data_IF_787170930817
#
_entry.id   IF_787170930817
#
_cell.length_a   1.000
_cell.length_b   1.000
_cell.length_c   1.000
_cell.angle_alpha   90.00
_cell.angle_beta   90.00
_cell.angle_gamma   90.00
#
_symmetry.space_group_name_H-M   'P 1'
#
loop_
_entity.id
_entity.type
_entity.pdbx_description
1 polymer ?
#
# COMPACT_ATOMS: atom_id res chain seq x y z
N UNK A 1 34.62 20.30 11.37
CA UNK A 1 33.48 19.61 12.14
C UNK A 1 32.57 20.75 12.71
N UNK A 2 31.21 20.95 11.66
CA UNK A 2 30.69 21.64 11.31
C UNK A 2 29.12 21.07 10.39
N UNK A 3 28.98 19.60 10.34
CA UNK A 3 28.25 19.08 9.28
C UNK A 3 27.49 18.58 10.46
N UNK A 4 27.36 18.16 11.92
CA UNK A 4 26.58 17.37 12.38
C UNK A 4 25.52 18.28 12.99
N UNK A 5 25.25 19.55 13.18
CA UNK A 5 24.56 20.19 13.74
C UNK A 5 23.38 20.84 13.21
N UNK A 6 23.79 20.59 11.71
CA UNK A 6 22.26 21.15 10.69
C UNK A 6 21.36 20.03 10.82
N UNK A 7 22.12 18.76 10.41
CA UNK A 7 21.47 17.72 10.36
C UNK A 7 20.42 17.24 11.03
N UNK A 8 20.60 17.51 12.56
CA UNK A 8 19.53 16.97 13.89
C UNK A 8 18.40 17.67 13.45
N UNK A 9 18.21 19.31 13.46
CA UNK A 9 17.28 19.76 13.39
C UNK A 9 15.99 19.68 11.97
N UNK A 10 16.90 19.34 10.95
CA UNK A 10 16.02 18.75 9.24
C UNK A 10 15.68 17.69 9.55
N UNK A 11 16.23 16.58 10.44
CA UNK A 11 15.78 15.60 10.10
C UNK A 11 14.95 14.91 11.33
N UNK A 12 14.57 15.94 12.27
CA UNK A 12 13.22 16.03 13.22
C UNK A 12 11.91 17.00 12.65
N UNK A 13 12.21 17.62 11.64
CA UNK A 13 11.17 18.69 11.31
C UNK A 13 10.79 17.98 10.13
N UNK A 14 11.69 17.30 9.36
CA UNK A 14 11.17 16.29 8.61
C UNK A 14 10.13 15.30 9.01
N UNK A 15 10.33 14.41 9.78
CA UNK A 15 9.49 13.15 11.00
C UNK A 15 8.95 13.82 11.07
N UNK A 16 8.47 15.14 12.01
CA UNK A 16 7.49 15.97 12.44
C UNK A 16 6.13 16.15 11.43
N UNK A 17 6.56 16.72 10.11
CA UNK A 17 6.02 17.00 8.90
C UNK A 17 5.82 15.60 8.15
N UNK A 18 6.23 14.35 8.17
CA UNK A 18 5.87 12.85 7.94
C UNK A 18 4.62 12.90 8.78
N UNK A 19 5.03 12.49 10.04
CA UNK A 19 4.16 12.12 11.06
C UNK A 19 2.56 12.48 10.71
N UNK A 20 2.39 14.50 11.18
CA UNK A 20 1.22 14.84 10.80
C UNK A 20 0.75 14.80 9.12
N UNK A 21 1.71 14.43 8.00
CA UNK A 21 1.13 14.16 7.03
C UNK A 21 0.55 12.32 7.25
N UNK A 22 1.14 11.97 7.30
CA UNK A 22 0.64 10.11 7.52
C UNK A 22 -0.67 10.14 8.56
N UNK A 23 -0.81 11.16 9.69
CA UNK A 23 -1.98 10.98 10.21
C UNK A 23 -3.00 11.72 9.66
N UNK A 24 -2.96 13.03 9.05
CA UNK A 24 -3.99 13.37 8.09
C UNK A 24 -4.32 12.60 6.56
N UNK A 25 -3.07 11.83 6.25
CA UNK A 25 -3.63 10.72 4.99
C UNK A 25 -4.61 10.00 5.81
N UNK A 26 -4.04 8.99 6.39
CA UNK A 26 -4.76 8.34 7.09
C UNK A 26 -6.61 8.52 7.62
N UNK A 27 -6.91 10.20 8.21
CA UNK A 27 -8.27 10.50 8.53
C UNK A 27 -8.63 11.22 6.65
N UNK A 28 -7.87 11.50 5.96
CA UNK A 28 -8.54 11.85 4.72
C UNK A 28 -8.78 10.80 4.08
N UNK A 29 -8.18 9.37 3.73
CA UNK A 29 -8.51 8.05 3.29
C UNK A 29 -9.56 7.60 4.45
N UNK A 30 -9.88 7.62 5.76
CA UNK A 30 -11.23 7.25 6.36
C UNK A 30 -12.14 8.26 6.00
N UNK A 31 -11.94 9.62 5.66
CA UNK A 31 -13.59 10.30 5.78
C UNK A 31 -13.83 10.05 4.31
N UNK A 32 -13.13 10.33 3.34
CA UNK A 32 -13.64 9.55 1.71
C UNK A 32 -14.01 7.98 2.20
N UNK A 33 -13.48 6.94 2.24
CA UNK A 33 -14.50 5.94 2.65
C UNK A 33 -15.26 5.87 3.59
N UNK A 34 -16.03 6.80 4.07
CA UNK A 34 -17.38 7.09 4.64
C UNK A 34 -18.29 8.01 3.54
N UNK A 35 -17.57 8.53 2.10
CA UNK A 35 -18.50 9.01 1.13
C UNK A 35 -19.61 7.82 0.61
N UNK A 36 -20.55 8.48 0.02
CA UNK A 36 -21.62 7.30 -1.02
C UNK A 36 -20.47 7.27 -2.04
N UNK A 37 -21.25 5.99 -2.67
CA UNK A 37 -20.40 5.77 -3.99
C UNK A 37 -20.74 6.95 -5.35
N UNK A 38 -22.04 7.68 -5.25
CA UNK A 38 -21.95 8.89 -6.02
C UNK A 38 -21.71 10.30 -6.18
N UNK A 39 -21.46 10.00 -5.14
CA UNK A 39 -20.45 11.64 -4.29
C UNK A 39 -18.55 11.01 -5.10
N UNK A 40 -17.96 9.73 -4.23
CA UNK A 40 -16.96 9.57 -4.51
C UNK A 40 -16.38 9.43 -6.15
N UNK A 41 -17.09 9.77 -7.01
CA UNK A 41 -16.78 9.66 -9.00
C UNK A 41 -15.66 11.15 -9.16
N UNK A 42 -16.42 12.26 -8.72
CA UNK A 42 -15.71 13.62 -8.51
C UNK A 42 -14.18 13.45 -8.47
N UNK A 43 -13.26 13.69 -9.15
CA UNK A 43 -11.44 13.65 -9.19
C UNK A 43 -11.32 14.83 -8.04
N UNK A 44 -11.90 15.85 -7.64
CA UNK A 44 -12.30 16.71 -6.96
C UNK A 44 -12.49 17.65 -6.41
N UNK A 45 -12.82 16.83 -5.68
CA UNK A 45 -14.18 16.69 -4.37
C UNK A 45 -12.96 16.78 -3.02
N UNK A 46 -13.72 17.71 -2.13
CA UNK A 46 -12.67 18.46 -1.08
C UNK A 46 -12.33 17.54 -0.34
N UNK A 47 -12.42 15.79 0.04
CA UNK A 47 -11.71 14.94 0.70
C UNK A 47 -10.96 14.38 -0.14
N UNK A 48 -11.01 13.79 -0.99
CA UNK A 48 -9.79 13.64 -1.78
C UNK A 48 -8.61 14.45 -2.35
N UNK A 49 -9.14 16.00 -2.01
CA UNK A 49 -7.89 17.11 -2.19
C UNK A 49 -7.17 16.95 -0.76
N UNK A 50 -7.89 16.41 0.72
CA UNK A 50 -6.78 16.19 1.83
C UNK A 50 -6.25 15.04 1.62
N UNK A 51 -6.67 14.08 0.88
CA UNK A 51 -5.06 12.82 0.65
C UNK A 51 -4.72 13.61 -0.23
N UNK A 52 -4.47 14.10 -1.36
CA UNK A 52 -3.48 14.56 -1.92
C UNK A 52 -2.31 15.82 -1.58
N UNK A 53 -3.10 16.35 -0.60
CA UNK A 53 -2.30 17.58 0.10
C UNK A 53 -1.77 16.84 1.33
N UNK A 54 -2.12 15.65 2.26
CA UNK A 54 -1.39 14.88 3.30
C UNK A 54 -0.29 14.11 2.63
N UNK A 55 -0.32 13.52 0.82
CA UNK A 55 0.08 12.70 0.70
C UNK A 55 1.88 13.84 -0.18
N UNK A 56 1.55 14.40 -0.17
CA UNK A 56 2.45 16.23 -0.41
C UNK A 56 2.83 16.46 0.53
N UNK A 57 2.54 16.51 2.08
CA UNK A 57 3.04 16.55 3.32
C UNK A 57 4.07 15.57 3.48
N UNK A 58 3.79 14.49 3.23
CA UNK A 58 4.81 13.31 3.83
C UNK A 58 5.54 13.04 2.30
N UNK A 59 5.91 13.67 1.17
CA UNK A 59 6.97 13.65 0.08
C UNK A 59 7.48 14.89 0.17
N UNK A 60 6.91 16.06 1.27
CA UNK A 60 8.16 17.08 1.51
C UNK A 60 8.94 16.42 2.93
N UNK A 61 8.50 15.59 3.71
CA UNK A 61 9.22 15.26 4.57
C UNK A 61 10.14 14.21 4.18
N UNK A 62 9.88 13.35 3.73
CA UNK A 62 10.67 12.33 2.35
C UNK A 62 11.99 13.26 1.89
N UNK A 63 11.27 14.07 1.07
CA UNK A 63 12.41 15.18 0.22
C UNK A 63 13.67 15.36 1.82
N UNK A 64 13.33 16.03 2.66
CA UNK A 64 13.81 16.93 3.68
C UNK A 64 15.22 15.56 4.22
N UNK A 65 14.52 14.76 4.53
CA UNK A 65 15.58 13.33 4.47
C UNK A 65 16.34 12.97 3.51
N UNK A 66 15.56 13.48 2.00
CA UNK A 66 16.55 12.92 0.93
C UNK A 66 17.80 14.06 1.21
N UNK A 67 17.45 15.21 1.67
CA UNK A 67 18.82 16.37 1.42
C UNK A 67 19.96 16.31 2.85
N UNK A 68 19.24 15.54 3.23
CA UNK A 68 20.19 14.97 5.06
C UNK A 68 21.28 13.75 4.47
N UNK A 69 21.35 13.29 3.29
CA UNK A 69 21.58 12.25 2.65
C UNK A 69 20.80 10.68 2.48
N UNK A 70 19.94 10.53 3.20
CA UNK A 70 19.18 9.80 3.35
C UNK A 70 18.41 9.22 2.04
N UNK A 71 19.00 8.93 1.06
CA UNK A 71 18.14 8.72 0.33
C UNK A 71 16.85 7.32 0.14
N UNK A 72 17.35 6.29 0.45
CA UNK A 72 17.01 4.68 1.32
C UNK A 72 15.54 5.44 1.57
N UNK A 73 16.04 5.61 3.00
CA UNK A 73 14.56 5.60 4.07
C UNK A 73 13.66 6.83 3.15
N UNK A 74 14.24 7.89 2.81
CA UNK A 74 13.58 8.87 1.80
C UNK A 74 12.35 8.45 1.13
N UNK A 75 12.98 7.30 -0.18
CA UNK A 75 11.94 6.13 -0.90
C UNK A 75 11.19 5.85 -0.18
N UNK A 76 11.56 5.33 0.61
CA UNK A 76 10.54 4.23 1.19
C UNK A 76 9.26 4.88 2.13
N UNK A 77 9.76 6.01 2.68
CA UNK A 77 8.28 6.84 3.47
C UNK A 77 7.79 7.56 1.77
N UNK A 78 8.65 8.08 0.65
CA UNK A 78 7.57 9.00 -0.12
C UNK A 78 6.95 7.26 -0.37
N UNK A 79 7.50 5.94 -0.52
CA UNK A 79 6.82 4.68 -1.30
C UNK A 79 5.40 4.64 -0.08
N UNK A 80 5.12 5.02 1.03
CA UNK A 80 3.58 4.71 1.59
C UNK A 80 2.98 5.74 1.42
N UNK A 81 2.98 7.45 0.51
CA UNK A 81 2.24 8.18 0.50
C UNK A 81 1.59 7.69 -1.11
N UNK A 82 2.92 7.33 -1.83
CA UNK A 82 2.31 7.27 -3.10
C UNK A 82 1.14 5.89 -3.31
N UNK A 83 1.52 4.85 -2.27
CA UNK A 83 0.68 3.42 -2.31
C UNK A 83 -0.46 3.88 -1.85
N UNK A 84 -1.08 4.75 -0.66
CA UNK A 84 -2.18 4.93 -0.20
C UNK A 84 -2.71 6.29 -1.68
N UNK A 85 -2.08 7.05 -2.13
CA UNK A 85 -2.26 7.57 -2.80
C UNK A 85 -3.47 7.01 -4.15
N UNK A 86 -2.68 5.99 -4.89
CA UNK A 86 -2.60 5.26 -5.41
C UNK A 86 -4.34 4.36 -4.83
N UNK A 87 -4.34 4.13 -3.77
CA UNK A 87 -5.52 2.85 -3.00
C UNK A 87 -6.56 4.02 -3.12
N UNK A 88 -6.52 5.06 -3.30
CA UNK A 88 -7.36 6.22 -3.52
C UNK A 88 -8.69 6.46 -4.48
N UNK A 89 -8.05 6.00 -5.76
CA UNK A 89 -8.53 5.94 -7.21
C UNK A 89 -10.12 5.22 -7.11
N UNK A 90 -10.97 6.27 -7.76
CA UNK A 90 -12.26 6.32 -7.86
C UNK A 90 -12.66 4.90 -8.55
N UNK A 91 -13.79 4.03 -8.63
CA UNK A 91 -14.48 2.97 -8.41
C UNK A 91 -14.72 2.12 -7.69
N UNK A 92 -15.37 0.96 -7.67
CA UNK A 92 -16.52 0.55 -6.84
C UNK A 92 -15.44 -0.09 -5.62
N UNK A 93 -16.27 -0.30 -5.26
CA UNK A 93 -16.02 -0.63 -3.59
C UNK A 93 -14.65 -0.01 -2.58
N UNK A 94 -14.68 1.37 -2.88
CA UNK A 94 -13.61 2.33 -2.61
C UNK A 94 -13.61 2.27 -1.57
N UNK A 95 -14.27 1.89 -0.23
CA UNK A 95 -14.44 1.62 1.23
C UNK A 95 -13.12 0.55 1.89
N UNK A 96 -12.91 0.61 0.87
CA UNK A 96 -11.84 -1.08 1.29
C UNK A 96 -10.61 -0.40 1.08
N UNK A 97 -10.54 0.66 0.05
CA UNK A 97 -8.86 1.19 0.43
C UNK A 97 -8.53 1.83 1.54
N UNK A 98 -9.16 1.51 3.20
CA UNK A 98 -8.85 2.33 3.80
C UNK A 98 -8.35 1.20 4.99
N UNK A 99 -8.40 -0.40 4.35
CA UNK A 99 -7.52 -1.23 5.32
C UNK A 99 -6.17 -1.23 5.23
N UNK A 100 -5.58 -1.39 3.83
CA UNK A 100 -4.10 -1.15 3.41
C UNK A 100 -3.39 -0.18 4.17
N UNK A 101 -3.98 1.29 3.76
CA UNK A 101 -3.52 2.36 4.68
C UNK A 101 -3.20 2.12 6.17
N UNK A 102 -4.13 1.08 7.07
CA UNK A 102 -4.02 1.06 8.35
C UNK A 102 -2.50 0.56 8.48
N UNK A 103 -2.19 -0.18 7.41
CA UNK A 103 -0.94 -0.99 7.68
C UNK A 103 0.26 -0.06 7.21
N UNK A 104 0.21 0.53 6.12
CA UNK A 104 1.34 1.69 4.85
C UNK A 104 1.68 2.27 5.63
N UNK A 105 0.82 3.41 6.38
CA UNK A 105 0.85 4.97 7.32
C UNK A 105 1.34 4.71 8.31
N UNK A 106 1.41 3.48 9.35
CA UNK A 106 2.41 3.14 10.78
C UNK A 106 4.20 2.77 9.52
N UNK A 107 3.78 2.14 9.01
CA UNK A 107 5.68 1.53 8.11
C UNK A 107 6.26 3.50 7.81
N UNK A 108 5.14 4.59 7.38
CA UNK A 108 5.78 5.32 7.05
C UNK A 108 6.41 6.30 7.72
N UNK A 109 5.70 6.03 9.05
CA UNK A 109 5.90 6.62 10.66
C UNK A 109 7.01 6.33 11.01
N UNK A 110 7.18 4.84 11.23
CA UNK A 110 8.46 3.95 11.70
C UNK A 110 9.83 4.32 11.21
N UNK A 111 9.54 4.36 9.50
CA UNK A 111 10.95 4.39 8.99
C UNK A 111 11.09 5.62 8.80
N UNK A 112 10.41 6.58 8.98
CA UNK A 112 10.94 8.18 9.36
C UNK A 112 11.26 8.48 10.76
N UNK A 113 10.63 7.88 12.07
CA UNK A 113 11.80 7.70 12.81
C UNK A 113 12.89 6.94 13.13
N UNK A 114 12.77 5.72 12.42
CA UNK A 114 14.18 4.82 12.36
C UNK A 114 15.31 6.56 11.80
N UNK A 115 14.94 6.70 10.72
CA UNK A 115 15.89 7.95 10.09
C UNK A 115 16.60 8.54 10.84
N UNK A 116 15.39 9.26 11.74
CA UNK A 116 15.58 10.10 12.82
C UNK A 116 16.80 9.80 13.74
N UNK A 117 16.52 8.62 14.28
CA UNK A 117 17.11 8.23 15.67
C UNK A 117 18.50 7.35 15.18
N UNK A 118 18.53 7.23 14.17
CA UNK A 118 19.28 5.84 13.67
C UNK A 118 20.03 6.55 11.94
N UNK A 119 20.34 7.43 11.90
CA UNK A 119 20.29 7.67 10.67
C UNK A 119 21.75 6.90 9.67
N UNK A 120 22.41 6.85 8.54
CA UNK A 120 22.70 6.28 7.65
C UNK A 120 22.63 4.86 8.08
N UNK A 121 21.38 4.43 8.26
CA UNK A 121 21.32 2.99 8.32
C UNK A 121 20.35 2.94 7.07
N UNK A 122 21.06 2.11 6.12
CA UNK A 122 20.92 1.65 4.61
C UNK A 122 19.22 0.85 4.39
N UNK A 123 18.11 1.31 3.60
CA UNK A 123 17.40 0.64 2.76
C UNK A 123 17.61 1.02 1.20
N UNK A 124 17.59 -0.58 1.00
CA UNK A 124 17.50 -0.96 -0.31
C UNK A 124 16.56 -0.74 -1.19
N UNK A 125 16.96 -0.19 -2.71
CA UNK A 125 15.65 0.56 -3.37
C UNK A 125 14.72 -0.80 -3.79
N UNK A 126 15.30 -2.10 -3.69
CA UNK A 126 14.79 -3.72 -3.70
C UNK A 126 13.86 -3.94 -3.11
N UNK A 127 14.04 -3.60 -1.58
CA UNK A 127 13.12 -3.50 -0.25
C UNK A 127 11.89 -2.26 -0.25
N UNK A 128 12.21 -1.90 -0.97
CA UNK A 128 11.20 -0.28 -1.25
C UNK A 128 10.20 -0.35 -2.49
N UNK A 129 10.93 -1.46 -3.39
CA UNK A 129 9.58 -1.40 -4.81
C UNK A 129 8.78 -2.54 -3.96
N UNK A 130 9.53 -3.73 -3.88
CA UNK A 130 9.04 -4.98 -3.60
C UNK A 130 7.54 -4.57 -2.26
N UNK A 131 7.79 -3.88 -1.07
CA UNK A 131 6.62 -3.35 -0.70
C UNK A 131 6.19 -2.30 -1.13
N UNK A 132 6.23 -1.46 -2.29
CA UNK A 132 5.35 -1.01 -2.86
C UNK A 132 4.26 -1.69 -3.82
N UNK A 133 4.67 -2.30 -4.35
CA UNK A 133 4.20 -3.36 -4.93
C UNK A 133 3.46 -4.65 -4.63
N UNK A 134 3.48 -5.14 -2.97
CA UNK A 134 3.34 -5.78 -2.17
C UNK A 134 1.57 -4.97 -1.69
N UNK A 135 1.82 -3.80 -1.32
CA UNK A 135 0.82 -2.60 -0.74
C UNK A 135 0.08 -2.32 -2.08
N UNK A 136 0.21 -1.69 -3.12
CA UNK A 136 -0.63 -1.20 -4.20
C UNK A 136 -1.41 -2.42 -4.71
N UNK A 137 -0.40 -3.51 -5.11
CA UNK A 137 -1.36 -4.48 -5.57
C UNK A 137 -2.04 -5.50 -4.63
N UNK A 138 -1.57 -5.51 -3.53
CA UNK A 138 -2.63 -6.10 -2.60
C UNK A 138 -3.50 -5.58 -2.00
N UNK A 139 -3.70 -4.14 -2.03
CA UNK A 139 -5.06 -3.58 -1.74
C UNK A 139 -5.78 -3.62 -3.10
N UNK A 140 -5.22 -3.39 -4.01
CA UNK A 140 -6.11 -4.10 -5.14
C UNK A 140 -6.43 -5.02 -5.76
N UNK A 141 -6.14 -6.17 -5.25
CA UNK A 141 -6.71 -7.53 -4.94
C UNK A 141 -8.02 -7.68 -3.94
N UNK A 142 -7.91 -7.10 -2.84
CA UNK A 142 -8.73 -7.00 -2.44
C UNK A 142 -9.85 -6.36 -2.21
N UNK A 143 -9.83 -4.95 -3.15
CA UNK A 143 -11.09 -4.25 -4.17
C UNK A 143 -11.69 -5.14 -4.71
N UNK A 144 -10.93 -6.14 -6.02
CA UNK A 144 -11.17 -6.70 -6.37
C UNK A 144 -11.76 -8.00 -6.24
N UNK A 145 -11.64 -8.46 -4.69
CA UNK A 145 -12.23 -9.87 -4.29
C UNK A 145 -13.64 -9.25 -3.98
N UNK A 146 -14.03 -8.10 -3.17
CA UNK A 146 -14.93 -7.64 -2.64
C UNK A 146 -15.76 -7.46 -3.74
N UNK A 147 -15.24 -6.48 -5.31
CA UNK A 147 -16.35 -6.34 -6.47
C UNK A 147 -16.42 -8.20 -6.92
N UNK A 148 -15.63 -8.87 -6.80
CA UNK A 148 -15.99 -9.87 -7.53
C UNK A 148 -16.94 -10.97 -6.78
N UNK A 149 -17.25 -10.76 -5.38
CA UNK A 149 -17.54 -11.37 -4.59
C UNK A 149 -18.52 -11.35 -3.49
N UNK A 150 -19.83 -10.32 -4.23
CA UNK A 150 -20.82 -9.62 -3.38
C UNK A 150 -21.51 -10.30 -2.39
N UNK A 151 -21.68 -9.66 -0.90
CA UNK A 151 -22.46 -10.67 0.13
C UNK A 151 -23.71 -10.58 -0.43
N UNK A 152 -24.47 -10.06 -0.97
CA UNK A 152 -25.79 -10.13 -1.56
C UNK A 152 -25.74 -10.46 -3.24
N UNK A 153 -26.33 -11.57 -3.64
CA UNK A 153 -26.22 -11.77 -5.34
C UNK A 153 -28.11 -11.46 -5.39
N UNK A 154 -27.97 -10.26 -6.16
CA UNK A 154 -29.68 -9.93 -6.63
C UNK A 154 -29.77 -10.38 -8.58
N UNK A 155 -28.66 -10.57 -8.95
CA UNK A 155 -28.53 -11.33 -10.54
C UNK A 155 -29.40 -10.23 -11.64
N UNK A 156 -28.51 -9.10 -11.05
CA UNK A 156 -28.60 -8.09 -11.67
C UNK A 156 -27.75 -8.22 -12.68
N UNK A 157 -27.30 -7.54 -14.21
CA UNK A 157 -26.43 -6.89 -14.80
C UNK A 157 -25.74 -6.18 -14.99
N UNK A 158 -26.13 -5.23 -13.77
CA UNK A 158 -24.96 -4.45 -13.35
C UNK A 158 -24.18 -5.03 -12.05
N UNK A 159 -24.75 -5.99 -11.43
CA UNK A 159 -23.83 -7.12 -10.51
C UNK A 159 -22.58 -7.83 -11.64
N UNK A 160 -23.38 -8.54 -12.70
CA UNK A 160 -22.99 -9.27 -13.54
C UNK A 160 -21.30 -8.53 -13.81
N UNK A 161 -21.70 -7.31 -13.93
CA UNK A 161 -20.56 -5.83 -14.97
C UNK A 161 -19.70 -6.18 -13.68
N UNK A 162 -19.93 -5.51 -12.20
CA UNK A 162 -18.81 -5.81 -10.95
C UNK A 162 -18.42 -6.89 -10.80
N UNK A 163 -18.86 -8.10 -10.99
CA UNK A 163 -18.46 -9.32 -11.07
C UNK A 163 -16.82 -9.59 -12.26
N UNK A 164 -17.46 -9.25 -13.58
CA UNK A 164 -16.43 -9.26 -14.13
C UNK A 164 -14.81 -8.36 -14.03
N UNK A 165 -16.06 -6.93 -13.74
CA UNK A 165 -14.56 -6.19 -13.30
C UNK A 165 -13.40 -6.56 -12.46
N UNK A 166 -14.43 -7.13 -11.12
CA UNK A 166 -13.36 -7.29 -9.95
C UNK A 166 -12.60 -8.44 -10.29
N UNK A 167 -13.06 -9.50 -10.91
CA UNK A 167 -12.11 -10.50 -11.59
C UNK A 167 -10.75 -9.81 -12.62
N UNK A 168 -11.33 -9.06 -13.37
CA UNK A 168 -10.27 -8.53 -14.01
C UNK A 168 -9.07 -7.41 -13.16
N UNK A 169 -9.57 -7.07 -12.30
CA UNK A 169 -8.54 -5.87 -11.03
C UNK A 169 -7.93 -7.30 -10.26
N UNK A 170 -8.57 -8.32 -10.08
CA UNK A 170 -7.95 -9.32 -9.29
C UNK A 170 -6.78 -9.70 -10.37
N UNK A 171 -7.29 -10.36 -11.49
CA UNK A 171 -6.03 -10.79 -13.15
C UNK A 171 -5.22 -9.56 -12.44
N UNK A 172 -4.68 -8.42 -13.06
CA UNK A 172 -4.10 -7.25 -13.44
C UNK A 172 -3.32 -7.18 -11.82
N UNK A 173 -4.39 -6.73 -10.61
CA UNK A 173 -3.21 -6.73 -9.36
C UNK A 173 -2.52 -8.63 -9.04
N UNK A 174 -2.51 -9.50 -9.67
CA UNK A 174 -1.99 -10.82 -9.11
C UNK A 174 -0.75 -10.66 -10.74
N UNK A 175 -1.02 -10.50 -11.67
CA UNK A 175 0.38 -9.99 -12.46
C UNK A 175 1.34 -9.20 -12.16
N UNK A 176 0.72 -7.37 -11.27
CA UNK A 176 1.37 -6.92 -10.62
C UNK A 176 2.60 -7.58 -9.92
N UNK A 177 1.70 -8.52 -8.53
CA UNK A 177 2.11 -8.88 -7.69
C UNK A 177 3.48 -9.64 -7.66
N UNK A 178 3.17 -10.79 -8.74
CA UNK A 178 3.93 -11.42 -9.33
C UNK A 178 5.66 -11.29 -9.73
N UNK A 179 5.66 -10.31 -9.43
CA UNK A 179 6.94 -9.11 -9.62
C UNK A 179 7.72 -9.22 -8.23
N UNK A 180 6.76 -9.23 -7.09
CA UNK A 180 7.58 -9.10 -5.51
C UNK A 180 8.20 -10.44 -5.34
N UNK A 181 7.78 -11.99 -5.54
CA UNK A 181 8.68 -12.91 -5.13
C UNK A 181 9.67 -12.74 -6.44
N UNK A 182 9.69 -12.52 -7.64
CA UNK A 182 11.03 -12.28 -8.61
C UNK A 182 11.82 -11.85 -7.84
N UNK A 183 11.69 -10.38 -7.75
CA UNK A 183 12.50 -9.50 -6.91
C UNK A 183 12.94 -10.15 -5.66
N UNK A 184 12.37 -11.01 -4.68
CA UNK A 184 13.48 -11.48 -3.55
C UNK A 184 14.45 -12.51 -4.21
N UNK A 185 14.13 -13.52 -4.85
CA UNK A 185 14.87 -14.52 -5.86
C UNK A 185 15.62 -14.06 -6.15
N UNK A 186 15.55 -12.63 -7.03
CA UNK A 186 16.81 -11.96 -7.78
C UNK A 186 17.49 -11.09 -6.74
N UNK A 187 17.46 -11.10 -5.54
CA UNK A 187 18.11 -10.46 -4.39
C UNK A 187 18.62 -11.49 -3.56
N UNK A 188 18.44 -12.69 -3.70
CA UNK A 188 18.84 -13.55 -2.92
C UNK A 188 18.08 -13.95 -1.63
N UNK A 189 16.65 -13.33 -1.46
CA UNK A 189 16.05 -13.38 -0.25
C UNK A 189 14.60 -14.54 -0.13
N UNK A 190 15.38 -15.88 -0.30
CA UNK A 190 14.40 -17.11 -0.75
C UNK A 190 13.42 -17.20 -0.10
N UNK A 191 13.36 -16.77 1.55
CA UNK A 191 12.59 -16.81 2.70
C UNK A 191 11.71 -15.84 2.29
N UNK A 192 11.97 -14.43 1.75
CA UNK A 192 10.93 -13.72 1.54
C UNK A 192 10.08 -14.06 0.28
N UNK A 193 11.08 -14.75 -0.85
CA UNK A 193 10.45 -15.16 -1.60
C UNK A 193 9.42 -16.20 -1.61
N UNK A 194 9.36 -16.85 -0.57
CA UNK A 194 8.60 -18.10 -0.14
C UNK A 194 7.55 -17.40 1.03
N UNK A 195 7.69 -16.63 1.30
CA UNK A 195 6.26 -15.92 2.22
C UNK A 195 5.30 -15.29 1.22
N UNK A 196 6.13 -14.46 0.52
CA UNK A 196 4.92 -13.44 -0.58
C UNK A 196 4.58 -14.63 -1.78
N UNK A 197 5.43 -15.52 -2.30
CA UNK A 197 4.56 -16.25 -3.11
C UNK A 197 3.12 -16.83 -3.53
N UNK A 198 2.49 -17.40 -2.11
CA UNK A 198 1.78 -17.95 -1.74
C UNK A 198 0.52 -16.91 -1.79
N UNK A 199 0.58 -15.55 -1.67
CA UNK A 199 -0.27 -14.44 -2.02
C UNK A 199 -0.61 -14.36 -3.68
N UNK A 200 0.28 -15.27 -4.86
CA UNK A 200 -0.44 -15.01 -5.65
C UNK A 200 -1.37 -16.17 -5.87
N UNK A 201 -1.95 -17.17 -4.71
CA UNK A 201 -2.79 -18.10 -4.71
C UNK A 201 -4.61 -17.29 -4.90
N UNK A 202 -4.58 -16.16 -4.51
CA UNK A 202 -5.49 -15.00 -4.12
C UNK A 202 -6.23 -14.60 -5.92
N UNK A 203 -4.94 -15.02 -6.82
CA UNK A 203 -5.13 -14.76 -8.19
C UNK A 203 -6.26 -16.16 -8.86
N UNK A 204 -5.27 -16.97 -8.35
CA UNK A 204 -5.70 -18.61 -8.84
C UNK A 204 -7.51 -18.79 -8.44
N UNK A 205 -8.04 -17.97 -6.76
CA UNK A 205 -9.03 -18.07 -6.69
C UNK A 205 -9.89 -17.07 -7.50
N UNK A 206 -9.46 -16.28 -7.70
CA UNK A 206 -10.32 -14.75 -8.82
C UNK A 206 -10.59 -15.72 -10.00
N UNK A 207 -9.85 -16.77 -10.64
CA UNK A 207 -10.38 -17.49 -11.98
C UNK A 207 -11.36 -18.71 -11.52
N UNK A 208 -12.13 -18.88 -10.51
CA UNK A 208 -13.28 -19.68 -10.55
C UNK A 208 -14.18 -18.97 -10.69
N UNK A 209 -15.11 -19.90 -11.80
CA UNK A 209 -16.47 -19.51 -11.85
C UNK A 209 -17.34 -19.39 -11.13
N UNK A 210 -17.14 -20.19 -9.77
CA UNK A 210 -18.12 -20.15 -9.23
C UNK A 210 -18.43 -18.76 -7.57
N UNK A 211 -18.94 -18.22 -8.06
CA UNK A 211 -18.98 -16.65 -6.94
C UNK A 211 -18.93 -17.40 -5.50
N UNK A 212 -19.30 -18.39 -4.81
CA UNK A 212 -19.39 -19.04 -3.20
C UNK A 212 -17.88 -19.02 -2.73
N UNK A 213 -17.34 -20.39 -4.01
CA UNK A 213 -15.87 -20.39 -4.02
C UNK A 213 -15.34 -19.48 -3.89
N UNK A 214 -14.98 -18.16 -4.67
CA UNK A 214 -14.52 -16.95 -4.76
C UNK A 214 -14.67 -16.15 -3.70
N UNK A 215 -15.78 -15.67 -2.47
CA UNK A 215 -16.23 -15.58 -1.35
C UNK A 215 -15.02 -16.30 -0.50
N UNK A 216 -15.38 -17.44 -0.18
CA UNK A 216 -15.01 -18.25 0.90
C UNK A 216 -13.41 -18.48 0.97
N UNK A 217 -13.06 -19.27 -0.10
CA UNK A 217 -11.48 -19.22 -0.52
C UNK A 217 -10.87 -18.00 -0.43
N UNK A 218 -11.18 -17.21 -1.67
CA UNK A 218 -10.67 -15.65 -1.85
C UNK A 218 -10.41 -15.08 -0.96
N UNK A 219 -11.19 -14.89 0.45
CA UNK A 219 -10.90 -13.82 1.60
C UNK A 219 -10.03 -14.70 1.98
N UNK A 220 -10.10 -16.06 2.53
CA UNK A 220 -9.57 -16.94 3.37
C UNK A 220 -8.35 -16.52 3.16
N UNK A 221 -7.49 -17.01 1.61
CA UNK A 221 -6.34 -16.87 1.20
C UNK A 221 -5.80 -15.75 1.32
N UNK A 222 -6.41 -14.34 0.96
CA UNK A 222 -6.33 -13.29 1.02
C UNK A 222 -5.92 -13.23 2.43
N UNK A 223 -6.67 -13.41 3.20
CA UNK A 223 -6.57 -13.18 4.87
C UNK A 223 -4.88 -14.07 5.55
N UNK A 224 -4.96 -14.86 4.89
CA UNK A 224 -3.73 -15.64 5.42
C UNK A 224 -2.47 -15.20 4.69
N UNK A 225 -2.44 -14.90 3.29
CA UNK A 225 -0.80 -15.12 2.41
C UNK A 225 -0.91 -13.67 2.22
N UNK A 226 -1.98 -12.91 2.36
CA UNK A 226 -1.41 -10.99 2.34
C UNK A 226 -1.05 -10.70 3.56
N UNK A 227 -1.21 -10.81 5.15
CA UNK A 227 -0.41 -10.47 5.47
C UNK A 227 0.93 -11.07 5.97
N UNK A 228 1.16 -12.04 5.73
CA UNK A 228 2.90 -12.86 5.32
C UNK A 228 3.29 -12.08 4.40
N UNK A 229 2.86 -11.62 3.29
CA UNK A 229 3.71 -11.14 2.12
C UNK A 229 4.06 -9.51 2.42
N UNK A 230 2.71 -8.61 3.47
CA UNK A 230 3.04 -7.71 3.79
C UNK A 230 3.92 -7.60 5.19
N UNK A 231 3.78 -8.74 5.42
CA UNK A 231 5.16 -8.73 7.19
C UNK A 231 6.53 -8.96 6.66
N UNK A 232 6.42 -10.00 5.37
CA UNK A 232 7.68 -10.19 4.82
C UNK A 232 8.77 -8.52 3.94
N UNK A 233 7.68 -7.97 3.46
CA UNK A 233 7.82 -6.61 3.04
C UNK A 233 8.47 -5.87 4.03
N UNK A 234 7.74 -5.42 4.95
CA UNK A 234 8.12 -4.72 6.08
C UNK A 234 9.37 -5.12 6.86
N UNK A 235 9.40 -6.13 7.38
CA UNK A 235 10.51 -7.09 7.75
C UNK A 235 11.63 -6.44 6.62
N UNK A 236 12.23 -6.85 5.23
CA UNK A 236 13.10 -6.58 4.49
C UNK A 236 13.43 -4.77 4.70
N UNK A 237 12.16 -3.76 4.44
CA UNK A 237 12.58 -2.69 4.91
C UNK A 237 13.63 -2.46 6.08
N UNK A 238 13.26 -3.14 7.04
CA UNK A 238 13.60 -2.56 8.24
C UNK A 238 14.91 -3.46 8.53
N UNK A 239 15.46 -4.18 7.78
CA UNK A 239 16.56 -5.88 8.16
C UNK A 239 17.52 -5.25 6.74
N UNK A 240 17.06 -5.27 5.71
CA UNK A 240 18.05 -5.20 4.32
C UNK A 240 18.63 -4.21 4.08
N UNK A 241 19.62 -3.90 4.52
CA UNK A 241 20.60 -2.58 4.27
C UNK A 241 22.10 -3.15 4.04
#
# INVERSE_FOLDING_TARGET
MGATTWTTPLAVTSFAIVLAGELWLLKGVYDWAGLRSDVAVQLLQRDRVLVYLAALLVAAGAAGFALTGERGPALAVLATAVASVLLTMPGPDHVVAFYPCLVIVPVGAAMALRTMLAPWTPVTLMSTLTFFVIAVAGGYLLRGLVAAAPVVYSGSEEQAHLIAYGRLVCGLAGAALLSAPLLWLLTGHRWLAALSAPFLLVVVTALFDRPDVLGHLGYLTYAITGPMAMGAAIYALFTDG
#
